data_IF_591512053191
#
_entry.id   IF_591512053191
#
_cell.length_a   1.000
_cell.length_b   1.000
_cell.length_c   1.000
_cell.angle_alpha   90.00
_cell.angle_beta   90.00
_cell.angle_gamma   90.00
#
_symmetry.space_group_name_H-M   'P 1'
#
loop_
_entity.id
_entity.type
_entity.pdbx_description
1 polymer ?
#
# COMPACT_ATOMS: atom_id res chain seq x y z
N UNK A 1 2.50 -25.85 3.29
CA UNK A 1 3.82 -24.44 3.01
C UNK A 1 3.09 -23.85 1.60
N UNK A 2 2.72 -24.41 0.68
CA UNK A 2 2.44 -23.13 -0.97
C UNK A 2 1.10 -22.98 -0.54
N UNK A 3 -0.10 -23.37 -0.15
CA UNK A 3 -0.98 -22.66 0.25
C UNK A 3 -0.92 -21.32 1.33
N UNK A 4 0.13 -21.68 2.74
CA UNK A 4 0.54 -20.65 3.17
C UNK A 4 1.59 -19.34 2.83
N UNK A 5 2.20 -19.65 1.65
CA UNK A 5 2.87 -18.76 0.84
C UNK A 5 2.28 -17.78 -0.13
N UNK A 6 1.25 -18.86 -0.67
CA UNK A 6 0.13 -18.02 -0.97
C UNK A 6 -0.88 -16.31 -0.52
N UNK A 7 -1.25 -17.02 0.47
CA UNK A 7 -1.84 -16.30 1.58
C UNK A 7 -0.76 -14.99 2.03
N UNK A 8 0.39 -15.47 2.13
CA UNK A 8 1.55 -14.75 2.87
C UNK A 8 1.29 -13.70 1.56
N UNK A 9 1.65 -13.64 -0.05
CA UNK A 9 1.77 -12.50 -0.67
C UNK A 9 0.36 -11.89 -0.66
N UNK A 10 -0.91 -12.25 -0.47
CA UNK A 10 -1.89 -11.78 -0.34
C UNK A 10 -2.45 -10.65 1.13
N UNK A 11 -1.96 -11.02 2.07
CA UNK A 11 -1.91 -10.20 3.43
C UNK A 11 -0.99 -9.80 3.52
N UNK A 12 0.15 -9.36 2.92
CA UNK A 12 1.07 -8.43 3.38
C UNK A 12 0.89 -7.41 2.60
N UNK A 13 -0.09 -7.25 1.84
CA UNK A 13 -0.74 -5.77 1.34
C UNK A 13 -1.34 -4.64 2.48
N UNK A 14 -2.05 -5.87 3.13
CA UNK A 14 -2.82 -5.47 4.52
C UNK A 14 -1.89 -5.41 5.68
N UNK A 15 -0.57 -6.06 5.71
CA UNK A 15 -0.11 -5.43 7.07
C UNK A 15 0.98 -4.69 6.84
N UNK A 16 1.46 -4.46 5.47
CA UNK A 16 2.10 -2.92 5.26
C UNK A 16 1.38 -2.04 5.29
N UNK A 17 -0.29 -2.11 5.20
CA UNK A 17 -0.90 -0.83 5.37
C UNK A 17 -1.17 -0.45 6.57
N UNK A 18 -1.26 -1.80 7.82
CA UNK A 18 -1.36 -1.44 9.22
C UNK A 18 0.03 -0.74 9.83
N UNK A 19 0.70 -1.38 9.31
CA UNK A 19 2.75 -0.39 9.22
C UNK A 19 2.68 1.04 8.92
N UNK A 20 1.73 1.35 7.88
CA UNK A 20 1.46 2.94 7.51
C UNK A 20 1.24 3.54 8.70
N UNK A 21 -0.02 2.91 9.18
CA UNK A 21 -1.43 3.65 10.12
C UNK A 21 -0.49 3.40 11.28
N UNK A 22 0.22 3.05 12.22
CA UNK A 22 1.23 2.91 13.24
C UNK A 22 2.26 3.78 13.25
N UNK A 23 3.31 3.55 11.83
CA UNK A 23 4.05 4.14 12.22
C UNK A 23 4.10 6.05 11.48
N UNK A 24 3.11 6.19 10.45
CA UNK A 24 2.91 7.02 9.55
C UNK A 24 3.99 7.49 8.31
N UNK A 25 4.39 6.38 8.23
CA UNK A 25 5.50 6.45 7.32
C UNK A 25 4.70 6.05 5.92
N UNK A 26 4.64 7.32 5.04
CA UNK A 26 4.45 6.73 3.76
C UNK A 26 4.86 5.83 2.76
N UNK A 27 6.04 5.65 2.87
CA UNK A 27 6.70 4.31 2.39
C UNK A 27 6.12 2.88 2.10
N UNK A 28 5.28 2.92 3.64
CA UNK A 28 4.68 1.50 3.49
C UNK A 28 3.43 1.63 2.49
N UNK A 29 2.67 2.72 2.77
CA UNK A 29 1.59 2.97 1.97
C UNK A 29 2.03 2.39 -0.04
N UNK A 30 3.13 2.63 0.01
CA UNK A 30 3.95 2.79 -1.91
C UNK A 30 3.81 1.11 -1.63
N UNK A 31 4.74 0.39 -0.57
CA UNK A 31 4.98 -0.93 -0.70
C UNK A 31 3.71 -2.04 -0.84
N UNK A 32 2.55 -1.50 0.01
CA UNK A 32 1.07 -2.35 -0.09
C UNK A 32 0.99 -1.66 -1.10
N UNK A 33 0.89 -1.07 -2.13
CA UNK A 33 0.46 -0.73 -3.06
C UNK A 33 0.79 -1.75 -4.31
N UNK A 34 2.10 -1.78 -4.20
CA UNK A 34 3.04 -2.39 -4.83
C UNK A 34 2.91 -4.13 -4.55
N UNK A 35 2.65 -4.22 -4.03
CA UNK A 35 1.98 -5.98 -3.21
C UNK A 35 0.95 -6.29 -3.72
N UNK A 36 0.03 -5.76 -4.22
CA UNK A 36 -1.52 -5.95 -4.61
C UNK A 36 -1.32 -6.38 -5.68
N UNK A 37 -1.82 -7.09 -6.07
CA UNK A 37 -1.19 -7.87 -7.68
C UNK A 37 -2.78 -7.25 -8.83
N UNK A 38 -3.64 -6.48 -8.68
CA UNK A 38 -3.98 -5.56 -9.47
C UNK A 38 -3.64 -4.64 -9.45
N UNK A 39 -3.27 -4.15 -8.58
CA UNK A 39 -2.34 -2.80 -9.09
C UNK A 39 -0.91 -2.50 -9.82
N UNK A 40 -0.36 -3.80 -9.18
CA UNK A 40 1.04 -3.90 -9.69
C UNK A 40 0.93 -4.60 -11.51
N UNK A 41 -0.20 -5.08 -11.46
CA UNK A 41 -0.30 -5.61 -12.89
C UNK A 41 -0.87 -4.43 -13.70
N UNK A 42 -1.32 -3.44 -13.17
CA UNK A 42 -1.81 -1.93 -14.34
C UNK A 42 -1.05 -0.75 -14.65
N UNK A 43 0.08 -0.74 -13.18
CA UNK A 43 0.61 0.47 -13.67
C UNK A 43 1.71 0.26 -13.04
N UNK A 44 2.48 1.48 -13.43
CA UNK A 44 4.30 1.28 -13.34
C UNK A 44 4.64 1.53 -11.45
N UNK A 45 5.94 1.38 -11.28
CA UNK A 45 6.08 2.20 -9.50
C UNK A 45 5.93 3.04 -9.91
N UNK A 46 6.07 4.25 -10.93
CA UNK A 46 6.10 5.77 -10.46
C UNK A 46 4.68 6.20 -10.44
N UNK A 47 3.61 5.28 -11.23
CA UNK A 47 2.14 5.39 -11.17
C UNK A 47 1.64 5.01 -10.07
N UNK A 48 2.00 4.26 -9.83
CA UNK A 48 1.45 3.85 -8.16
C UNK A 48 1.81 4.94 -6.80
N UNK A 49 3.03 5.45 -6.97
CA UNK A 49 3.86 6.31 -6.38
C UNK A 49 2.33 7.43 -6.32
N UNK A 50 2.35 7.97 -7.56
CA UNK A 50 1.35 9.33 -7.73
C UNK A 50 0.00 9.18 -7.43
N UNK A 51 -0.77 7.75 -7.53
CA UNK A 51 -1.92 7.53 -7.38
C UNK A 51 -2.33 7.44 -5.93
N UNK A 52 -1.39 6.58 -5.24
CA UNK A 52 -1.44 6.62 -4.01
C UNK A 52 -1.27 8.30 -3.16
N UNK A 53 -0.09 9.05 -3.78
CA UNK A 53 -0.51 10.28 -3.12
C UNK A 53 -1.52 11.43 -3.46
N UNK A 54 -2.04 10.72 -4.96
CA UNK A 54 -3.33 11.83 -5.12
C UNK A 54 -4.73 10.82 -4.00
N UNK A 55 -4.32 10.14 -3.62
CA UNK A 55 -5.47 8.97 -2.85
C UNK A 55 -5.38 10.12 -1.54
N UNK A 56 -4.37 9.89 -0.78
CA UNK A 56 -4.00 10.87 0.10
C UNK A 56 -4.39 11.80 0.43
N UNK A 57 -3.81 13.06 -0.58
CA UNK A 57 -4.33 14.14 -0.93
C UNK A 57 -6.02 14.65 -0.66
N UNK A 58 -6.46 13.39 -1.27
CA UNK A 58 -7.84 13.48 -1.69
C UNK A 58 -8.80 13.53 -0.10
N UNK A 59 -8.08 11.78 0.11
CA UNK A 59 -9.16 11.87 1.59
C UNK A 59 -8.43 12.47 2.90
N UNK A 60 -7.00 13.36 2.55
CA UNK A 60 -7.12 14.61 3.45
C UNK A 60 -7.21 14.27 5.01
N UNK A 61 -8.02 14.82 5.63
CA UNK A 61 -8.26 14.94 7.03
C UNK A 61 -8.79 13.34 7.63
N UNK A 62 -9.16 12.58 6.45
CA UNK A 62 -10.22 11.00 6.78
C UNK A 62 -8.40 10.34 7.04
N UNK A 63 -7.23 10.69 7.05
CA UNK A 63 -6.27 10.04 7.05
C UNK A 63 -5.59 10.48 8.08
N UNK A 64 -4.40 9.72 8.76
CA UNK A 64 -3.60 9.59 9.86
C UNK A 64 -2.82 11.23 8.57
N UNK A 65 -1.55 12.09 9.36
CA UNK A 65 -0.84 12.15 8.82
C UNK A 65 0.26 11.52 8.51
N UNK A 66 0.94 11.43 7.39
CA UNK A 66 1.42 10.65 6.88
C UNK A 66 3.00 11.73 6.67
N UNK A 67 3.84 11.04 6.73
CA UNK A 67 5.62 12.24 7.02
C UNK A 67 6.20 10.85 5.57
#
# INVERSE_FOLDING_TARGET
EQLAALNRTNINTQLLTLEAAFTGKKEHIYHAAMLDPHTAAELSIDDIRKLCDDLIKEHGTWLPKFK
#
